data_IF_046792395140
#
_entry.id   IF_046792395140
#
_cell.length_a   1.000
_cell.length_b   1.000
_cell.length_c   1.000
_cell.angle_alpha   90.00
_cell.angle_beta   90.00
_cell.angle_gamma   90.00
#
_symmetry.space_group_name_H-M   'P 1'
#
loop_
_entity.id
_entity.type
_entity.pdbx_description
1 polymer ?
#
# COMPACT_ATOMS: atom_id res chain seq x y z
N UNK A 1 12.37 -29.53 -10.84
CA UNK A 1 13.69 -29.60 -10.22
C UNK A 1 14.34 -28.27 -10.27
N UNK A 2 14.81 -28.17 -9.03
CA UNK A 2 15.18 -26.97 -8.37
C UNK A 2 17.15 -26.64 -9.33
N UNK A 3 17.17 -25.74 -10.30
CA UNK A 3 18.37 -25.93 -10.67
C UNK A 3 19.12 -24.71 -9.40
N UNK A 4 19.96 -25.39 -9.33
CA UNK A 4 21.13 -24.84 -8.41
C UNK A 4 22.09 -23.60 -9.77
N UNK A 5 21.84 -22.28 -9.24
CA UNK A 5 22.92 -21.20 -9.75
C UNK A 5 23.36 -21.02 -8.62
N UNK A 6 24.47 -22.02 -8.67
CA UNK A 6 25.50 -21.94 -7.48
C UNK A 6 27.40 -21.33 -8.21
N UNK A 7 27.63 -20.13 -7.57
CA UNK A 7 28.86 -19.58 -8.34
C UNK A 7 29.98 -20.66 -7.81
N UNK A 8 30.17 -21.68 -8.94
CA UNK A 8 31.51 -22.25 -9.11
C UNK A 8 32.03 -23.13 -8.15
N UNK A 9 31.76 -23.11 -6.85
CA UNK A 9 32.19 -24.10 -5.75
C UNK A 9 31.02 -24.84 -5.02
N UNK A 10 31.66 -25.82 -5.60
CA UNK A 10 31.03 -27.34 -5.09
C UNK A 10 30.93 -27.58 -3.62
N UNK A 11 31.25 -26.61 -2.91
CA UNK A 11 31.09 -26.35 -1.30
C UNK A 11 29.37 -26.28 -1.08
N UNK A 12 29.25 -27.75 -0.49
CA UNK A 12 28.05 -27.19 0.63
C UNK A 12 28.13 -26.88 1.72
N UNK A 13 27.38 -25.45 1.94
CA UNK A 13 27.30 -24.83 2.85
C UNK A 13 26.60 -25.19 4.36
N UNK A 14 26.75 -24.99 5.36
CA UNK A 14 26.11 -25.09 6.42
C UNK A 14 24.67 -25.08 6.44
N UNK A 15 23.87 -25.76 7.36
CA UNK A 15 22.28 -25.59 7.24
C UNK A 15 21.87 -24.73 7.96
N UNK A 16 22.18 -23.96 8.53
CA UNK A 16 22.06 -22.67 8.87
C UNK A 16 21.32 -21.43 7.72
N UNK A 17 22.83 -21.84 6.52
CA UNK A 17 22.50 -20.99 4.73
C UNK A 17 21.78 -21.62 4.22
N UNK A 18 21.59 -22.88 4.12
CA UNK A 18 19.83 -23.24 3.12
C UNK A 18 18.84 -23.17 4.00
N UNK A 19 18.69 -22.86 5.48
CA UNK A 19 17.35 -22.75 6.56
C UNK A 19 17.39 -20.78 6.01
N UNK A 20 18.53 -20.49 5.93
CA UNK A 20 18.08 -19.14 5.53
C UNK A 20 17.44 -18.82 3.92
N UNK A 21 17.96 -19.34 3.45
CA UNK A 21 17.51 -19.46 2.35
C UNK A 21 15.81 -19.89 2.15
N UNK A 22 15.46 -20.72 2.65
CA UNK A 22 13.73 -21.27 3.21
C UNK A 22 13.22 -20.27 3.79
N UNK A 23 13.72 -19.30 5.10
CA UNK A 23 13.59 -18.38 5.56
C UNK A 23 13.47 -17.52 5.39
N UNK A 24 13.89 -16.76 4.04
CA UNK A 24 13.44 -15.40 3.02
C UNK A 24 12.42 -15.11 3.91
N UNK A 25 12.22 -13.96 5.05
CA UNK A 25 10.50 -14.23 5.15
C UNK A 25 9.51 -13.74 4.46
N UNK A 26 9.02 -14.67 4.00
CA UNK A 26 7.65 -14.71 2.99
C UNK A 26 6.96 -13.41 3.79
N UNK A 27 6.40 -12.53 3.34
CA UNK A 27 5.47 -11.40 3.54
C UNK A 27 4.20 -12.52 3.15
N UNK A 28 3.50 -12.70 4.56
CA UNK A 28 2.31 -13.62 4.68
C UNK A 28 1.43 -12.06 4.18
N UNK A 29 0.79 -12.50 3.31
CA UNK A 29 -0.23 -11.69 2.28
C UNK A 29 -1.19 -12.15 3.20
N UNK A 30 -1.59 -12.40 4.11
CA UNK A 30 -2.61 -12.53 5.49
C UNK A 30 -2.56 -12.08 5.83
N UNK A 31 -1.52 -11.25 6.84
CA UNK A 31 -1.10 -9.94 7.16
C UNK A 31 -0.96 -9.30 6.54
N UNK A 32 -1.03 -8.43 5.22
CA UNK A 32 -1.15 -7.63 4.62
C UNK A 32 -2.80 -7.24 4.47
N UNK A 33 -3.28 -8.54 4.20
CA UNK A 33 -5.12 -8.19 4.14
C UNK A 33 -5.54 -8.19 5.31
N UNK A 34 -4.85 -8.60 6.85
CA UNK A 34 -5.82 -8.17 8.30
C UNK A 34 -5.24 -6.74 8.76
N UNK A 35 -3.75 -6.17 7.75
CA UNK A 35 -3.50 -4.91 8.25
C UNK A 35 -4.26 -3.92 7.25
N UNK A 36 -4.99 -4.03 6.32
CA UNK A 36 -5.68 -3.57 5.29
C UNK A 36 -7.38 -3.50 5.76
N UNK A 37 -7.79 -4.85 6.63
CA UNK A 37 -9.02 -4.87 7.16
C UNK A 37 -9.44 -3.73 8.28
N UNK A 38 -8.01 -3.78 9.54
CA UNK A 38 -7.82 -2.64 10.03
C UNK A 38 -8.35 -0.83 10.00
N UNK A 39 -7.29 -1.03 8.96
CA UNK A 39 -7.67 0.17 8.31
C UNK A 39 -8.55 0.49 7.79
N UNK A 40 -9.49 -0.47 7.39
CA UNK A 40 -10.59 -0.23 6.31
C UNK A 40 -11.95 0.24 7.68
N UNK A 41 -11.90 -1.42 8.79
CA UNK A 41 -12.69 -0.55 9.83
C UNK A 41 -12.66 0.37 10.65
N UNK A 42 -11.44 1.08 10.71
CA UNK A 42 -10.81 2.17 11.86
C UNK A 42 -11.31 3.84 10.76
N UNK A 43 -11.18 3.50 9.79
CA UNK A 43 -11.69 4.83 8.70
C UNK A 43 -12.61 4.32 8.06
N UNK A 44 -13.71 3.79 8.43
CA UNK A 44 -15.22 3.35 8.07
C UNK A 44 -15.77 3.58 9.84
N UNK A 45 -15.76 3.41 10.61
CA UNK A 45 -16.08 3.40 12.15
C UNK A 45 -16.24 4.34 12.81
N UNK A 46 -14.41 4.24 13.14
CA UNK A 46 -14.00 5.16 14.46
C UNK A 46 -13.79 6.56 13.11
N UNK A 47 -13.01 6.85 11.69
CA UNK A 47 -13.17 8.13 11.40
C UNK A 47 -14.41 8.41 10.72
N UNK A 48 -15.50 7.59 10.63
CA UNK A 48 -16.49 7.95 10.31
C UNK A 48 -16.72 8.05 8.18
N UNK A 49 -15.77 8.15 8.09
CA UNK A 49 -15.62 8.36 6.27
C UNK A 49 -16.43 6.99 5.60
N UNK A 50 -17.51 7.83 4.96
CA UNK A 50 -18.36 6.29 4.59
C UNK A 50 -17.64 5.85 3.18
N UNK A 51 -17.20 6.89 2.10
CA UNK A 51 -17.26 6.48 0.48
C UNK A 51 -16.14 5.88 0.69
N UNK A 52 -16.11 4.93 0.29
CA UNK A 52 -14.94 4.00 -0.67
C UNK A 52 -13.64 4.43 -1.01
N UNK A 53 -14.16 5.62 -2.42
CA UNK A 53 -12.96 6.39 -2.29
C UNK A 53 -12.13 7.25 -1.27
N UNK A 54 -12.59 8.00 -0.69
CA UNK A 54 -11.93 8.57 0.44
C UNK A 54 -11.41 8.30 1.03
N UNK A 55 -11.68 6.82 1.91
CA UNK A 55 -10.86 5.59 1.97
C UNK A 55 -10.06 5.32 1.59
N UNK A 56 -10.14 4.74 -0.02
CA UNK A 56 -8.70 4.49 -0.27
C UNK A 56 -7.70 5.60 -0.81
N UNK A 57 -8.31 6.97 -0.96
CA UNK A 57 -7.16 7.88 -1.26
C UNK A 57 -6.38 8.42 -0.05
N UNK A 58 -7.44 8.31 0.69
CA UNK A 58 -6.64 8.51 2.76
C UNK A 58 -5.86 8.05 2.87
N UNK A 59 -5.76 6.07 2.66
CA UNK A 59 -4.73 5.40 2.62
C UNK A 59 -3.55 5.43 1.83
N UNK A 60 -3.91 5.81 0.81
CA UNK A 60 -2.40 5.89 -0.23
C UNK A 60 -2.07 7.04 0.01
N UNK A 61 -2.74 8.15 0.10
CA UNK A 61 -1.48 8.86 0.44
C UNK A 61 -1.04 9.40 2.14
N UNK A 62 -1.64 8.58 3.06
CA UNK A 62 -0.63 7.89 4.10
C UNK A 62 0.92 7.50 3.85
N UNK A 63 0.09 6.18 2.94
CA UNK A 63 1.31 5.43 2.54
C UNK A 63 2.61 5.90 1.47
N UNK A 64 1.85 7.18 0.57
CA UNK A 64 3.32 7.72 0.02
C UNK A 64 4.10 8.82 0.92
N UNK A 65 3.00 9.60 1.98
CA UNK A 65 3.90 9.90 2.45
C UNK A 65 4.86 9.47 3.22
N UNK A 66 4.53 7.99 3.99
CA UNK A 66 5.36 7.51 4.65
C UNK A 66 6.54 6.31 3.77
N UNK A 67 6.27 6.60 2.40
CA UNK A 67 7.50 6.14 1.38
C UNK A 67 8.08 7.70 1.41
N UNK A 68 8.41 8.52 1.50
CA UNK A 68 8.92 10.06 1.61
C UNK A 68 9.16 10.25 2.21
N UNK A 69 9.19 10.21 3.92
CA UNK A 69 9.96 9.93 5.37
C UNK A 69 8.45 11.51 5.80
N UNK A 70 7.65 11.50 5.50
CA UNK A 70 6.83 12.24 6.76
C UNK A 70 6.56 11.70 7.77
N UNK A 71 6.86 12.67 8.94
CA UNK A 71 6.91 12.86 10.43
C UNK A 71 5.56 12.64 10.70
N UNK A 72 5.09 10.82 10.46
CA UNK A 72 3.76 11.09 11.26
C UNK A 72 4.15 10.09 12.49
N UNK A 73 4.14 10.23 13.88
CA UNK A 73 4.67 10.30 14.90
C UNK A 73 3.32 9.70 15.85
N UNK A 74 3.36 8.57 16.66
CA UNK A 74 2.44 8.71 17.78
C UNK A 74 1.95 9.90 18.76
N UNK A 75 0.78 10.29 18.77
CA UNK A 75 0.16 11.48 19.96
C UNK A 75 0.11 12.99 19.16
N UNK A 76 0.40 12.74 17.98
CA UNK A 76 -0.04 13.55 16.53
C UNK A 76 -1.71 13.73 17.20
N UNK A 77 -1.85 15.02 16.85
CA UNK A 77 -3.26 15.23 17.20
C UNK A 77 -3.64 15.43 15.14
N UNK A 78 -5.60 15.47 14.88
CA UNK A 78 -6.12 15.23 14.00
C UNK A 78 -5.23 16.53 12.95
N UNK A 79 -5.22 17.41 13.58
CA UNK A 79 -4.56 18.59 12.46
C UNK A 79 -3.14 18.20 12.03
N UNK A 80 -2.15 17.63 12.88
CA UNK A 80 -0.57 17.32 13.05
C UNK A 80 -0.53 16.59 12.09
N UNK A 81 -1.03 15.45 11.91
CA UNK A 81 -1.33 14.50 11.06
C UNK A 81 -1.86 14.54 9.77
N UNK A 82 -2.86 15.02 9.56
CA UNK A 82 -3.49 15.77 8.20
C UNK A 82 -2.21 16.42 7.87
N UNK A 83 -1.67 17.91 8.12
CA UNK A 83 -0.88 18.45 8.22
C UNK A 83 0.29 17.74 7.13
N UNK A 84 0.50 16.59 7.86
CA UNK A 84 2.09 16.02 7.93
C UNK A 84 2.10 15.08 6.56
N UNK A 85 0.83 14.78 6.21
CA UNK A 85 0.55 14.09 4.87
C UNK A 85 0.18 14.72 3.99
N UNK A 86 -0.15 16.43 4.07
CA UNK A 86 -0.66 17.06 2.97
C UNK A 86 1.02 17.73 3.02
N UNK A 87 1.53 18.43 3.58
CA UNK A 87 2.92 18.90 3.53
C UNK A 87 3.84 18.10 2.31
N UNK A 88 3.97 17.02 2.91
CA UNK A 88 4.93 15.75 2.34
C UNK A 88 4.30 15.86 0.54
N UNK A 89 2.65 15.25 0.54
CA UNK A 89 2.62 15.78 -0.79
C UNK A 89 3.10 16.76 -2.20
N UNK A 90 2.66 17.66 -1.14
CA UNK A 90 2.74 19.03 -2.07
C UNK A 90 4.60 19.40 -2.17
N UNK A 91 5.32 18.99 -1.38
CA UNK A 91 6.43 18.89 -1.21
C UNK A 91 6.85 17.92 -2.60
N UNK A 92 6.43 16.91 -2.33
CA UNK A 92 7.01 16.11 -3.61
C UNK A 92 6.98 16.48 -4.89
N UNK A 93 5.13 16.99 -5.26
CA UNK A 93 4.87 17.53 -6.12
C UNK A 93 5.64 18.75 -6.64
N UNK A 94 6.23 19.30 -6.01
CA UNK A 94 6.78 20.87 -6.23
C UNK A 94 8.25 20.54 -6.54
N UNK A 95 9.01 18.72 -6.30
CA UNK A 95 10.30 18.00 -6.73
C UNK A 95 9.96 18.01 -8.30
N UNK A 96 8.71 17.40 -8.75
CA UNK A 96 8.80 16.51 -9.69
C UNK A 96 8.35 17.93 -10.97
N UNK A 97 9.28 18.04 -11.72
CA UNK A 97 9.41 19.37 -12.30
C UNK A 97 7.85 18.92 -13.99
N UNK A 98 7.37 17.99 -13.97
CA UNK A 98 6.29 17.80 -14.76
C UNK A 98 4.97 17.56 -13.70
N UNK A 99 4.76 18.85 -13.89
CA UNK A 99 3.40 18.95 -13.30
C UNK A 99 2.18 17.63 -13.30
N UNK A 100 2.32 16.81 -12.57
CA UNK A 100 1.48 15.49 -12.91
C UNK A 100 0.60 15.95 -12.12
N UNK A 101 -0.65 16.76 -12.85
CA UNK A 101 -1.74 16.86 -12.65
C UNK A 101 -2.86 16.04 -11.40
N UNK A 102 -2.25 14.10 -11.64
CA UNK A 102 -3.45 13.73 -11.00
C UNK A 102 -2.81 13.73 -9.45
N UNK A 103 -1.74 14.21 -9.25
CA UNK A 103 -1.22 14.00 -7.67
C UNK A 103 -1.67 15.92 -7.11
N UNK A 104 -1.78 16.49 -8.02
CA UNK A 104 -2.47 17.58 -7.50
C UNK A 104 -3.95 17.10 -6.92
N UNK A 105 -4.79 16.70 -7.98
CA UNK A 105 -6.03 15.95 -7.80
C UNK A 105 -5.75 15.23 -6.71
N UNK A 106 -5.00 14.42 -6.16
CA UNK A 106 -4.91 13.41 -4.96
C UNK A 106 -4.71 14.55 -3.51
N UNK A 107 -4.01 15.63 -3.70
CA UNK A 107 -3.86 16.33 -2.70
C UNK A 107 -5.27 16.99 -2.45
N UNK A 108 -5.75 17.58 -3.23
CA UNK A 108 -7.11 18.27 -3.39
C UNK A 108 -8.08 17.60 -2.78
N UNK A 109 -8.40 16.13 -3.33
CA UNK A 109 -9.29 15.17 -2.56
C UNK A 109 -9.45 15.11 -1.03
N UNK A 110 -7.71 14.85 -0.81
CA UNK A 110 -7.33 13.98 0.31
C UNK A 110 -8.23 15.73 1.60
N UNK A 111 -7.47 16.74 1.15
CA UNK A 111 -7.66 17.94 2.09
C UNK A 111 -9.40 17.98 2.03
N UNK A 112 -9.99 17.63 1.15
CA UNK A 112 -11.35 17.95 1.12
C UNK A 112 -11.97 16.66 2.32
N UNK A 113 -11.47 15.42 2.62
CA UNK A 113 -11.83 14.04 3.28
C UNK A 113 -12.07 14.72 4.29
N UNK A 114 -13.34 14.83 4.93
CA UNK A 114 -14.24 14.82 6.07
C UNK A 114 -14.20 13.75 7.07
N UNK A 115 -13.51 14.37 8.10
CA UNK A 115 -13.87 12.82 9.02
C UNK A 115 -14.85 13.56 9.99
N UNK A 116 -15.80 12.11 10.73
CA UNK A 116 -16.45 12.86 11.78
C UNK A 116 -15.94 12.00 13.20
N UNK A 117 -15.03 13.03 13.57
CA UNK A 117 -14.29 13.04 14.74
C UNK A 117 -14.31 14.53 15.15
N UNK A 118 -14.56 13.97 16.90
CA UNK A 118 -14.80 15.06 18.13
C UNK A 118 -13.38 15.90 17.86
N UNK A 119 -12.80 16.16 16.65
CA UNK A 119 -11.41 16.71 17.10
C UNK A 119 -11.31 17.86 18.24
N UNK A 120 -12.24 18.73 18.13
CA UNK A 120 -12.91 20.00 18.84
C UNK A 120 -13.48 19.81 20.34
N UNK A 121 -13.26 18.50 20.70
CA UNK A 121 -13.80 18.30 21.98
C UNK A 121 -12.46 18.74 23.01
N UNK A 122 -12.97 19.88 24.12
CA UNK A 122 -12.54 19.71 25.06
C UNK A 122 -12.10 18.92 26.27
N UNK A 123 -12.99 17.81 26.13
CA UNK A 123 -12.76 16.48 26.91
C UNK A 123 -11.52 15.76 26.65
N UNK A 124 -10.68 16.03 27.63
CA UNK A 124 -9.30 15.51 27.44
C UNK A 124 -9.78 13.81 26.91
N UNK A 125 -10.34 12.86 27.38
CA UNK A 125 -10.58 11.41 27.28
C UNK A 125 -10.65 11.73 25.83
N UNK A 126 -11.67 12.31 25.03
CA UNK A 126 -11.79 11.91 24.03
C UNK A 126 -10.59 12.31 23.33
N UNK A 127 -9.94 13.64 23.07
CA UNK A 127 -8.90 14.00 22.47
C UNK A 127 -7.69 13.05 22.83
N UNK A 128 -7.37 12.22 23.84
CA UNK A 128 -6.69 11.24 23.93
C UNK A 128 -6.87 9.79 23.02
N UNK A 129 -8.31 9.43 22.74
CA UNK A 129 -8.99 8.44 21.98
C UNK A 129 -8.62 8.78 20.90
N UNK A 130 -8.74 9.86 20.10
CA UNK A 130 -8.49 10.55 18.91
C UNK A 130 -6.91 10.08 18.65
N UNK A 131 -6.05 10.70 19.37
CA UNK A 131 -4.69 10.65 18.85
C UNK A 131 -4.12 9.19 19.33
N UNK A 132 -4.54 8.38 20.22
CA UNK A 132 -4.72 6.75 20.23
C UNK A 132 -5.32 5.87 18.44
N UNK A 133 -6.43 6.49 18.36
CA UNK A 133 -6.71 5.96 16.96
C UNK A 133 -5.89 6.25 15.86
N UNK A 134 -5.10 7.63 16.05
CA UNK A 134 -4.31 7.98 14.68
C UNK A 134 -2.87 7.07 14.84
N UNK A 135 -2.60 7.33 16.10
CA UNK A 135 -1.50 6.53 16.29
C UNK A 135 -1.71 4.89 16.18
N UNK A 136 -2.61 4.23 15.70
CA UNK A 136 -2.98 2.77 15.84
C UNK A 136 -2.83 2.91 14.22
N UNK A 137 -3.22 3.65 13.70
CA UNK A 137 -3.44 4.01 11.85
C UNK A 137 -2.16 4.45 11.52
N UNK A 138 -1.01 4.84 12.07
CA UNK A 138 0.33 5.18 11.87
C UNK A 138 0.75 3.88 12.04
N UNK A 139 0.61 2.90 12.85
CA UNK A 139 1.27 1.61 13.26
C UNK A 139 0.87 0.88 11.54
N UNK A 140 -0.45 0.64 11.43
CA UNK A 140 -0.47 0.07 10.47
C UNK A 140 -0.61 0.37 8.70
N UNK A 141 0.22 1.46 8.90
CA UNK A 141 0.60 2.10 7.72
C UNK A 141 2.10 1.95 8.09
N UNK A 142 2.41 1.99 8.64
CA UNK A 142 4.16 2.03 8.81
C UNK A 142 4.36 0.47 8.73
N UNK A 143 3.85 -0.64 9.09
CA UNK A 143 3.79 -2.20 8.95
C UNK A 143 3.61 -2.15 7.43
N UNK A 144 2.64 -1.62 6.69
CA UNK A 144 2.56 -1.75 5.30
C UNK A 144 3.22 -1.52 4.78
N UNK A 145 3.83 -0.05 5.45
CA UNK A 145 4.84 0.49 4.23
C UNK A 145 6.48 -0.25 4.23
N UNK A 146 6.88 -0.94 5.52
CA UNK A 146 7.72 -1.91 5.51
C UNK A 146 8.10 -2.96 4.63
N UNK A 147 6.76 -3.89 4.99
CA UNK A 147 6.23 -4.66 4.11
C UNK A 147 6.93 -4.21 2.54
N UNK A 148 6.20 -3.83 2.26
CA UNK A 148 5.99 -3.16 0.84
C UNK A 148 7.38 -2.78 0.23
N UNK A 149 8.55 -2.23 1.33
CA UNK A 149 10.21 -1.45 1.02
C UNK A 149 10.51 -3.20 1.29
N UNK A 150 10.48 -4.16 1.87
CA UNK A 150 11.21 -5.22 2.03
C UNK A 150 11.59 -6.17 0.99
N UNK A 151 12.51 -6.44 0.86
CA UNK A 151 13.20 -7.71 -0.42
C UNK A 151 12.54 -8.73 -0.77
N UNK A 152 11.49 -9.34 -0.14
CA UNK A 152 10.77 -10.55 0.29
C UNK A 152 9.57 -9.98 -0.59
N UNK A 153 8.96 -8.79 -0.69
CA UNK A 153 7.99 -8.28 -1.64
C UNK A 153 8.49 -8.39 -2.96
N UNK A 154 7.17 -9.23 -3.69
CA UNK A 154 7.69 -9.85 -4.99
C UNK A 154 6.17 -9.20 -5.97
N UNK A 155 5.97 -8.06 -5.77
CA UNK A 155 5.56 -7.25 -6.66
C UNK A 155 4.01 -6.82 -6.80
N UNK A 156 3.49 -7.34 -5.71
CA UNK A 156 1.98 -7.93 -5.48
C UNK A 156 1.17 -6.42 -5.50
N UNK A 157 -0.30 -6.63 -6.65
CA UNK A 157 -1.24 -5.59 -6.58
C UNK A 157 -1.86 -4.88 -4.84
N UNK A 158 -1.51 -4.64 -3.82
CA UNK A 158 -1.76 -4.01 -3.04
C UNK A 158 -2.75 -2.92 -3.14
N UNK A 159 -2.94 -1.89 -4.27
CA UNK A 159 -4.22 -1.33 -4.20
C UNK A 159 -4.89 -2.10 -4.78
N UNK A 160 -5.33 -3.28 -4.95
CA UNK A 160 -6.12 -4.33 -5.64
C UNK A 160 -6.65 -5.31 -4.37
N UNK A 161 -5.57 -5.31 -3.59
CA UNK A 161 -5.98 -5.38 -1.81
C UNK A 161 -6.75 -4.74 -1.13
N UNK A 162 -6.89 -3.09 -1.26
CA UNK A 162 -6.81 -2.51 -0.49
C UNK A 162 -8.41 -2.71 -1.42
N UNK A 163 -8.56 -2.39 -2.53
CA UNK A 163 -9.87 -2.38 -3.12
C UNK A 163 -10.92 -3.26 -2.69
N UNK A 164 -10.15 -4.32 -2.90
CA UNK A 164 -11.28 -6.06 -2.34
C UNK A 164 -11.60 -5.64 -1.07
N UNK A 165 -10.83 -5.27 -0.30
CA UNK A 165 -11.18 -5.18 1.01
C UNK A 165 -11.77 -3.86 1.33
N UNK A 166 -11.91 -2.92 0.94
CA UNK A 166 -12.47 -1.27 1.04
C UNK A 166 -13.82 -1.67 0.99
N UNK A 167 -14.28 -2.62 -0.05
CA UNK A 167 -15.71 -2.94 -1.28
C UNK A 167 -16.31 -3.81 0.01
N UNK A 168 -15.78 -4.64 0.97
CA UNK A 168 -16.33 -5.20 2.22
C UNK A 168 -17.73 -4.81 2.66
N UNK A 169 -17.94 -3.91 2.75
CA UNK A 169 -19.16 -3.03 3.21
C UNK A 169 -20.22 -2.63 2.00
N UNK A 170 -20.13 -2.97 0.47
CA UNK A 170 -21.32 -2.71 -0.45
C UNK A 170 -21.70 -3.81 -0.09
N UNK A 171 -23.13 -3.63 -0.82
CA UNK A 171 -24.02 -4.58 -1.75
C UNK A 171 -22.88 -5.17 -2.52
N UNK A 172 -23.58 -6.33 -3.08
CA UNK A 172 -23.02 -6.92 -4.14
C UNK A 172 -23.75 -6.04 -5.28
N UNK A 173 -24.62 -5.33 -5.42
CA UNK A 173 -25.30 -5.15 -6.75
C UNK A 173 -24.41 -3.28 -7.03
N UNK A 174 -23.34 -3.10 -6.10
CA UNK A 174 -22.78 -1.98 -6.37
C UNK A 174 -21.34 -2.28 -6.42
N UNK A 175 -20.70 -3.37 -6.64
CA UNK A 175 -19.37 -3.80 -7.09
C UNK A 175 -19.26 -4.32 -8.38
N UNK A 176 -19.20 -2.60 -9.57
CA UNK A 176 -18.86 -2.61 -10.87
C UNK A 176 -17.43 -3.60 -11.03
N UNK A 177 -16.60 -2.90 -10.16
CA UNK A 177 -15.27 -3.68 -10.60
C UNK A 177 -14.62 -4.76 -9.55
N UNK A 178 -14.09 -5.42 -10.79
CA UNK A 178 -13.66 -7.01 -10.17
C UNK A 178 -12.03 -6.75 -10.49
N UNK A 179 -10.96 -6.99 -9.54
CA UNK A 179 -9.72 -7.09 -9.94
C UNK A 179 -9.05 -8.39 -10.69
N UNK A 180 -8.36 -8.38 -11.70
CA UNK A 180 -7.82 -9.30 -11.60
C UNK A 180 -7.20 -10.18 -11.29
N UNK A 181 -7.36 -11.35 -10.66
CA UNK A 181 -6.34 -12.30 -10.10
C UNK A 181 -4.96 -12.41 -10.38
N UNK A 182 -4.28 -12.44 -9.25
CA UNK A 182 -2.79 -12.52 -9.58
C UNK A 182 -2.33 -13.79 -10.26
N UNK A 183 -3.03 -14.58 -10.18
CA UNK A 183 -2.15 -16.00 -10.87
C UNK A 183 -2.45 -16.16 -12.70
N UNK A 184 -3.60 -15.08 -12.80
CA UNK A 184 -3.93 -14.74 -14.21
C UNK A 184 -2.78 -13.74 -14.48
N UNK A 185 -2.65 -12.53 -13.87
CA UNK A 185 -1.61 -11.53 -14.36
C UNK A 185 -0.54 -12.55 -14.60
N UNK A 186 0.45 -13.22 -13.93
CA UNK A 186 1.67 -13.94 -13.82
C UNK A 186 1.31 -15.04 -15.30
N UNK A 187 0.30 -15.79 -15.24
CA UNK A 187 0.37 -16.52 -15.96
C UNK A 187 0.28 -15.80 -17.45
N UNK A 188 -0.20 -14.58 -17.68
CA UNK A 188 -0.32 -13.80 -19.24
C UNK A 188 1.08 -13.33 -19.04
N UNK A 189 1.66 -13.07 -17.67
CA UNK A 189 3.46 -12.71 -18.16
C UNK A 189 3.80 -13.47 -18.62
N UNK A 190 4.05 -14.75 -18.19
CA UNK A 190 4.82 -16.05 -18.36
C UNK A 190 4.40 -16.49 -19.64
N UNK A 191 3.21 -16.65 -20.55
CA UNK A 191 2.81 -16.62 -22.10
C UNK A 191 3.53 -15.35 -22.82
N UNK A 192 3.89 -14.33 -22.29
CA UNK A 192 4.30 -13.26 -23.04
C UNK A 192 5.36 -13.06 -23.34
N UNK A 193 6.26 -13.84 -22.60
CA UNK A 193 7.94 -13.98 -22.44
C UNK A 193 8.35 -12.90 -22.26
N UNK A 194 8.01 -11.82 -21.42
CA UNK A 194 8.06 -10.79 -20.72
C UNK A 194 9.78 -10.65 -20.21
N UNK A 195 10.85 -9.81 -21.11
CA UNK A 195 11.83 -9.56 -20.27
C UNK A 195 12.69 -8.44 -19.94
N UNK A 196 13.42 -8.01 -19.43
CA UNK A 196 13.73 -6.82 -18.83
C UNK A 196 14.43 -5.76 -19.67
N UNK A 197 14.10 -5.99 -21.09
CA UNK A 197 14.73 -5.20 -21.87
C UNK A 197 13.08 -4.86 -22.72
N UNK A 198 12.62 -5.16 -22.60
CA UNK A 198 11.23 -5.24 -23.01
C UNK A 198 10.03 -3.45 -22.65
N UNK A 199 9.45 -3.35 -23.56
CA UNK A 199 8.58 -2.24 -23.05
C UNK A 199 7.12 -2.67 -23.25
N UNK A 200 6.41 -2.49 -21.63
CA UNK A 200 5.20 -3.32 -21.39
C UNK A 200 3.78 -1.91 -21.25
N UNK A 201 3.07 -2.05 -22.22
CA UNK A 201 2.13 -1.13 -22.41
C UNK A 201 0.34 -1.66 -21.90
N UNK A 202 -0.14 -1.04 -20.92
CA UNK A 202 -1.78 -1.93 -20.19
C UNK A 202 -2.16 -0.74 -20.66
N UNK A 203 -2.89 -0.16 -21.89
CA UNK A 203 -3.81 0.79 -22.11
C UNK A 203 -5.28 0.94 -21.39
N UNK A 204 -5.62 -0.34 -20.50
CA UNK A 204 -7.01 -0.60 -19.67
C UNK A 204 -6.56 -0.59 -18.05
N UNK A 205 -4.99 0.10 -17.60
CA UNK A 205 -4.35 -0.74 -16.70
C UNK A 205 -5.07 -0.93 -14.95
N UNK A 206 -6.03 0.17 -14.90
CA UNK A 206 -7.07 -0.33 -13.70
C UNK A 206 -6.18 0.07 -12.50
N UNK A 207 -6.03 -0.62 -11.53
CA UNK A 207 -5.39 -0.05 -10.47
C UNK A 207 -3.35 -0.43 -10.65
N UNK A 208 -3.26 -1.07 -12.07
CA UNK A 208 -1.81 -1.56 -12.47
C UNK A 208 -1.28 -2.86 -12.10
N UNK A 209 -2.51 -3.87 -12.10
CA UNK A 209 -1.97 -5.34 -11.52
C UNK A 209 -0.87 -6.08 -12.44
N UNK A 210 -1.20 -5.78 -13.60
CA UNK A 210 -0.20 -6.31 -14.94
C UNK A 210 1.25 -5.67 -15.09
N UNK A 211 0.70 -4.61 -14.53
CA UNK A 211 2.22 -3.80 -14.60
C UNK A 211 2.61 -3.77 -13.50
N UNK A 212 2.10 -3.68 -12.47
CA UNK A 212 3.19 -4.50 -10.96
C UNK A 212 4.40 -5.45 -11.36
N UNK A 213 2.94 -6.59 -11.85
CA UNK A 213 3.71 -7.85 -11.88
C UNK A 213 4.76 -7.88 -12.91
N UNK A 214 4.82 -7.49 -13.86
CA UNK A 214 5.68 -7.10 -15.39
C UNK A 214 6.92 -6.92 -14.57
N UNK A 215 6.68 -5.34 -14.24
CA UNK A 215 7.87 -4.84 -13.36
C UNK A 215 8.46 -5.52 -12.34
N UNK A 216 7.99 -6.32 -11.53
CA UNK A 216 8.53 -7.12 -10.10
C UNK A 216 8.79 -8.09 -10.94
N UNK A 217 8.31 -8.57 -11.89
CA UNK A 217 9.25 -10.07 -12.43
C UNK A 217 10.54 -9.49 -13.36
N UNK A 218 10.61 -8.24 -13.72
CA UNK A 218 11.63 -7.79 -14.91
C UNK A 218 12.85 -6.96 -13.94
N UNK A 219 12.94 -6.59 -12.78
CA UNK A 219 13.65 -6.29 -12.03
C UNK A 219 14.39 -7.73 -11.37
N UNK A 220 13.57 -9.06 -11.15
CA UNK A 220 14.52 -10.30 -10.57
C UNK A 220 15.16 -11.16 -11.42
N UNK A 221 15.27 -10.55 -12.94
CA UNK A 221 16.01 -11.33 -14.06
C UNK A 221 17.31 -10.29 -14.25
#
# INVERSE_FOLDING_TARGET
EIEFQGNGSNILQNLEYYTALFNKEHIDKEYIYELTAKINNCLHFEFGIKNLYHRMIFTACALVAKRFDALMVKGMDYSEFHNAILNCLNKELMRDKRQNQKLSLLSDVFSEIRMNLNVDSEDAKEQQRVKDLIGQFIDWVTDISDCLNSDAWRGEDVMGIFFNEFNRYKKKSEAGQIFTPEHITDFMYRILEVNKDDRVLDACCGSGGFLVKAMANMIQE
#
